data_IF_429964121807
#
_entry.id   IF_429964121807
#
_cell.length_a   1.000
_cell.length_b   1.000
_cell.length_c   1.000
_cell.angle_alpha   90.00
_cell.angle_beta   90.00
_cell.angle_gamma   90.00
#
_symmetry.space_group_name_H-M   'P 1'
#
loop_
_entity.id
_entity.type
_entity.pdbx_description
1 polymer ?
#
# COMPACT_ATOMS: atom_id res chain seq x y z
N UNK A 1 14.56 21.39 9.90
CA UNK A 1 15.80 20.81 9.11
C UNK A 1 16.46 22.19 8.25
N UNK A 2 17.68 23.20 8.67
CA UNK A 2 17.40 24.12 7.61
C UNK A 2 16.40 25.51 7.20
N UNK A 3 15.06 25.23 7.76
CA UNK A 3 14.01 25.95 7.41
C UNK A 3 14.02 25.92 5.62
N UNK A 4 14.20 25.29 4.62
CA UNK A 4 14.43 24.97 3.37
C UNK A 4 12.51 25.31 3.34
N UNK A 5 12.74 26.10 2.11
CA UNK A 5 11.28 26.38 1.70
C UNK A 5 11.22 24.66 0.40
N UNK A 6 10.35 24.42 0.54
CA UNK A 6 9.76 22.97 -0.43
C UNK A 6 8.96 23.89 -1.76
N UNK A 7 9.33 24.92 -1.80
CA UNK A 7 8.43 26.04 -3.04
C UNK A 7 9.79 27.06 -3.76
N UNK A 8 9.27 27.01 -4.88
CA UNK A 8 10.64 27.38 -5.58
C UNK A 8 10.18 29.48 -4.69
N UNK A 9 11.36 30.14 -5.02
CA UNK A 9 11.70 31.78 -4.75
C UNK A 9 10.11 32.29 -5.15
N UNK A 10 9.26 33.35 -4.08
CA UNK A 10 8.38 33.84 -5.08
C UNK A 10 6.92 32.41 -5.28
N UNK A 11 7.16 31.13 -4.81
CA UNK A 11 5.40 30.78 -4.87
C UNK A 11 5.12 30.30 -3.28
N UNK A 12 4.02 31.08 -3.28
CA UNK A 12 3.23 30.87 -2.09
C UNK A 12 2.59 29.01 -2.02
N UNK A 13 2.97 29.10 -1.08
CA UNK A 13 2.02 26.97 -0.81
C UNK A 13 0.78 27.26 -0.92
N UNK A 14 -0.02 26.30 -1.76
CA UNK A 14 -1.10 26.05 -2.51
C UNK A 14 -1.85 26.48 -1.21
N UNK A 15 -1.52 25.46 0.22
CA UNK A 15 -2.56 25.07 0.83
C UNK A 15 -2.92 26.39 2.26
N UNK A 16 -1.15 26.92 2.07
CA UNK A 16 -1.07 28.44 2.71
C UNK A 16 -2.84 29.42 1.98
N UNK A 17 -1.83 29.54 0.98
CA UNK A 17 -2.97 30.81 0.18
C UNK A 17 -4.55 29.83 0.12
N UNK A 18 -4.91 29.13 0.46
CA UNK A 18 -6.46 28.90 0.31
C UNK A 18 -6.76 28.65 2.17
N UNK A 19 -5.64 29.50 3.42
CA UNK A 19 -6.09 29.85 4.53
C UNK A 19 -6.26 28.04 5.03
N UNK A 20 -5.64 27.00 4.51
CA UNK A 20 -5.79 25.78 5.54
C UNK A 20 -4.98 26.09 6.47
N UNK A 21 -3.65 26.44 6.30
CA UNK A 21 -2.76 26.49 7.31
C UNK A 21 -1.84 27.96 6.95
N UNK A 22 -1.44 28.30 8.06
CA UNK A 22 -0.19 29.61 8.02
C UNK A 22 0.87 29.94 9.14
N UNK A 23 1.67 30.79 9.53
CA UNK A 23 2.47 30.77 10.08
C UNK A 23 2.04 32.20 11.42
N UNK A 24 1.82 31.19 12.68
CA UNK A 24 1.56 32.78 13.39
C UNK A 24 2.42 33.76 13.59
N UNK A 25 2.05 34.31 14.43
CA UNK A 25 2.92 35.76 15.12
C UNK A 25 4.68 35.41 15.61
N UNK A 26 4.97 34.02 16.04
CA UNK A 26 6.27 33.26 15.91
C UNK A 26 6.76 32.72 14.89
N UNK A 27 6.21 32.71 13.73
CA UNK A 27 6.74 32.29 12.51
C UNK A 27 6.44 30.78 12.43
N UNK A 28 5.56 29.90 13.25
CA UNK A 28 5.81 28.46 13.56
C UNK A 28 4.10 28.29 12.88
N UNK A 29 4.33 27.16 12.13
CA UNK A 29 3.39 26.62 11.17
C UNK A 29 1.71 26.22 12.44
N UNK A 30 0.84 26.77 12.12
CA UNK A 30 -0.67 26.20 12.32
C UNK A 30 -1.59 26.08 11.20
N UNK A 31 -2.60 24.98 11.59
CA UNK A 31 -3.27 24.77 11.04
C UNK A 31 -4.79 25.38 11.64
N UNK A 32 -5.31 25.73 10.42
CA UNK A 32 -6.28 27.17 10.31
C UNK A 32 -7.77 25.92 10.10
N UNK A 33 -7.80 25.38 8.91
CA UNK A 33 -9.23 25.02 8.77
C UNK A 33 -8.25 22.92 8.19
N UNK A 34 -8.88 22.74 9.69
CA UNK A 34 -8.50 20.82 9.97
C UNK A 34 -9.55 20.48 8.93
N UNK A 35 -11.32 20.72 8.46
CA UNK A 35 -12.09 20.48 7.71
C UNK A 35 -12.13 20.82 6.37
N UNK A 36 -11.09 21.43 5.93
CA UNK A 36 -11.46 22.33 4.83
C UNK A 36 -12.07 21.25 3.40
N UNK A 37 -11.73 20.09 3.31
CA UNK A 37 -11.73 19.13 1.97
C UNK A 37 -13.22 18.51 2.82
N UNK A 38 -14.12 18.50 3.94
CA UNK A 38 -15.31 18.14 4.21
C UNK A 38 -16.11 18.39 3.40
N UNK A 39 -15.83 20.00 3.68
CA UNK A 39 -16.88 20.87 2.95
C UNK A 39 -16.92 21.49 2.00
N UNK A 40 -18.16 21.85 1.25
CA UNK A 40 -17.59 22.76 0.03
C UNK A 40 -19.21 23.63 0.23
N UNK A 41 -18.79 25.36 -0.29
CA UNK A 41 -19.93 25.88 0.03
C UNK A 41 -20.95 26.10 1.17
N UNK A 42 -20.17 25.59 1.91
CA UNK A 42 -20.79 25.24 3.80
C UNK A 42 -21.71 24.42 3.74
N UNK A 43 -21.28 23.26 2.85
CA UNK A 43 -22.26 21.89 3.22
C UNK A 43 -21.24 20.55 3.45
N UNK A 44 -21.41 19.84 3.69
CA UNK A 44 -20.81 18.34 4.15
C UNK A 44 -20.23 17.83 2.40
N UNK A 45 -19.61 17.15 2.32
CA UNK A 45 -19.14 16.42 1.10
C UNK A 45 -18.78 15.20 1.35
N UNK A 46 -18.88 14.05 0.15
CA UNK A 46 -18.03 13.47 -0.11
C UNK A 46 -16.99 13.44 -1.23
N UNK A 47 -16.05 13.21 -0.32
CA UNK A 47 -14.47 13.52 -0.78
C UNK A 47 -14.28 13.32 -2.53
N UNK A 48 -14.41 11.74 -2.72
CA UNK A 48 -14.83 10.24 -3.28
C UNK A 48 -15.59 11.27 -4.76
N UNK A 49 -16.68 11.36 -4.35
CA UNK A 49 -17.99 11.99 -5.16
C UNK A 49 -17.50 13.20 -5.78
N UNK A 50 -16.81 14.26 -4.80
CA UNK A 50 -16.78 15.74 -5.31
C UNK A 50 -15.32 16.42 -5.95
N UNK A 51 -14.57 15.60 -5.73
CA UNK A 51 -12.85 15.78 -5.65
C UNK A 51 -12.24 14.64 -6.22
N UNK A 52 -12.02 13.02 -5.96
CA UNK A 52 -11.74 12.26 -7.11
C UNK A 52 -11.91 11.84 -7.76
N UNK A 53 -12.98 11.67 -8.62
CA UNK A 53 -13.91 10.88 -9.16
C UNK A 53 -13.64 11.78 -10.58
N UNK A 54 -14.02 13.36 -10.22
CA UNK A 54 -13.95 14.20 -10.97
C UNK A 54 -12.57 14.18 -11.54
N UNK A 55 -11.57 14.09 -10.51
CA UNK A 55 -9.89 14.08 -11.44
C UNK A 55 -9.60 13.17 -12.02
N UNK A 56 -9.93 12.27 -11.58
CA UNK A 56 -9.36 10.82 -12.10
C UNK A 56 -10.11 11.11 -13.78
N UNK A 57 -11.22 11.45 -13.94
CA UNK A 57 -12.08 11.72 -15.16
C UNK A 57 -11.39 12.32 -15.65
N UNK A 58 -10.59 13.70 -15.54
CA UNK A 58 -10.39 14.23 -16.22
C UNK A 58 -8.41 14.49 -16.44
N UNK A 59 -8.23 13.90 -15.61
CA UNK A 59 -6.61 12.75 -15.88
C UNK A 59 -6.67 12.01 -17.04
N UNK A 60 -7.87 11.31 -16.77
CA UNK A 60 -7.76 10.07 -18.21
C UNK A 60 -8.17 10.78 -19.22
N UNK A 61 -8.94 12.06 -19.64
CA UNK A 61 -8.88 12.41 -20.49
C UNK A 61 -8.03 13.23 -21.33
N UNK A 62 -6.53 13.63 -20.11
CA UNK A 62 -6.06 14.19 -20.48
C UNK A 62 -5.02 13.29 -21.22
N UNK A 63 -4.86 12.31 -20.17
CA UNK A 63 -3.41 10.77 -20.52
C UNK A 63 -4.36 10.63 -22.05
N UNK A 64 -5.25 10.05 -21.91
CA UNK A 64 -6.33 10.09 -23.42
C UNK A 64 -6.09 10.37 -24.38
N UNK A 65 -5.90 11.73 -24.19
CA UNK A 65 -5.84 12.91 -25.41
C UNK A 65 -4.35 12.52 -26.08
N UNK A 66 -3.32 11.79 -25.64
CA UNK A 66 -1.90 11.58 -26.21
C UNK A 66 -2.09 10.31 -26.37
N UNK A 67 -2.35 9.46 -25.72
CA UNK A 67 -2.52 7.79 -25.48
C UNK A 67 -3.87 7.30 -25.09
N UNK A 68 -4.89 6.79 -26.52
CA UNK A 68 -6.24 7.02 -26.32
C UNK A 68 -6.46 5.72 -25.88
N UNK A 69 -5.47 4.30 -26.11
CA UNK A 69 -5.91 3.27 -25.57
C UNK A 69 -5.06 2.90 -23.88
N UNK A 70 -4.74 3.99 -23.47
CA UNK A 70 -4.16 3.41 -21.69
C UNK A 70 -5.39 3.17 -21.19
N UNK A 71 -4.81 2.00 -20.48
CA UNK A 71 -5.36 1.70 -19.22
C UNK A 71 -5.35 2.24 -17.99
N UNK A 72 -6.43 2.55 -17.34
CA UNK A 72 -6.03 3.61 -15.85
C UNK A 72 -6.27 2.36 -14.98
N UNK A 73 -4.98 2.68 -14.36
CA UNK A 73 -5.18 2.06 -12.51
C UNK A 73 -5.20 2.87 -11.76
N UNK A 74 -6.93 2.68 -11.15
CA UNK A 74 -7.24 3.38 -9.95
C UNK A 74 -7.37 2.75 -8.37
N UNK A 75 -6.95 3.80 -7.45
CA UNK A 75 -7.32 3.15 -6.55
C UNK A 75 -8.36 4.21 -5.65
N UNK A 76 -9.52 3.56 -5.15
CA UNK A 76 -10.63 4.47 -4.54
C UNK A 76 -10.50 3.99 -3.18
N UNK A 77 -11.57 4.99 -2.12
CA UNK A 77 -11.42 4.60 -0.49
C UNK A 77 -11.77 3.20 -0.17
N UNK A 78 -11.01 2.30 -0.23
CA UNK A 78 -11.02 1.09 -0.02
C UNK A 78 -11.95 0.46 1.11
N UNK A 79 -11.34 0.82 2.49
CA UNK A 79 -11.53 0.61 3.79
C UNK A 79 -13.01 0.64 4.19
N UNK A 80 -13.10 2.13 3.95
CA UNK A 80 -14.60 2.39 4.18
C UNK A 80 -15.80 1.55 3.23
N UNK A 81 -15.33 1.49 1.78
CA UNK A 81 -16.39 0.45 1.05
C UNK A 81 -16.34 -1.16 1.85
N UNK A 82 -15.31 -1.58 1.96
CA UNK A 82 -15.23 -3.01 2.90
C UNK A 82 -16.39 -2.99 4.31
N UNK A 83 -16.36 -1.80 4.70
CA UNK A 83 -17.03 -1.70 5.80
C UNK A 83 -18.59 -1.37 6.01
N UNK A 84 -18.93 -1.27 4.31
CA UNK A 84 -20.15 -1.59 3.86
C UNK A 84 -20.64 -0.12 3.63
N UNK A 85 -19.71 0.98 3.56
CA UNK A 85 -19.72 2.28 3.19
C UNK A 85 -20.30 2.33 1.69
N UNK A 86 -21.58 2.85 1.69
CA UNK A 86 -22.31 3.23 0.12
C UNK A 86 -20.96 4.63 -0.48
N UNK A 87 -19.77 4.73 -0.72
CA UNK A 87 -19.36 5.53 -1.18
C UNK A 87 -19.57 5.83 -3.00
N UNK A 88 -19.69 6.59 -3.54
CA UNK A 88 -20.01 7.49 -4.49
C UNK A 88 -18.86 7.38 -5.12
N UNK A 89 -18.36 6.85 -5.92
CA UNK A 89 -17.05 7.10 -6.87
C UNK A 89 -17.47 5.98 -8.25
N UNK A 90 -16.78 6.95 -8.89
CA UNK A 90 -16.98 6.23 -10.11
C UNK A 90 -15.77 6.51 -10.75
N UNK A 91 -15.43 5.52 -11.82
CA UNK A 91 -14.27 5.42 -12.88
C UNK A 91 -14.98 5.52 -14.16
N UNK A 92 -13.28 6.31 -15.16
CA UNK A 92 -13.58 5.86 -16.31
C UNK A 92 -13.46 4.75 -17.01
N UNK A 93 -14.43 4.07 -18.62
CA UNK A 93 -13.66 2.88 -19.06
C UNK A 93 -12.99 2.76 -19.32
N UNK A 94 -12.38 1.25 -19.55
CA UNK A 94 -10.88 0.82 -19.68
C UNK A 94 -9.56 1.09 -18.42
N UNK A 95 -10.80 1.04 -17.33
CA UNK A 95 -9.82 1.07 -16.18
C UNK A 95 -9.46 -0.37 -15.16
N UNK A 96 -8.64 -1.02 -14.58
CA UNK A 96 -8.52 -1.19 -13.37
C UNK A 96 -8.05 -0.85 -12.41
N UNK A 97 -8.94 -1.54 -11.15
CA UNK A 97 -9.00 -1.30 -10.01
C UNK A 97 -7.37 -2.10 -9.36
N UNK A 98 -6.28 -0.85 -8.78
CA UNK A 98 -5.36 -1.67 -8.38
C UNK A 98 -5.38 -0.75 -6.82
N UNK A 99 -6.28 -1.09 -6.27
CA UNK A 99 -6.49 -1.09 -5.00
C UNK A 99 -5.26 -1.81 -3.99
N UNK A 100 -5.09 -1.00 -2.82
CA UNK A 100 -3.60 -1.98 -1.99
C UNK A 100 -4.13 -2.66 -1.10
N UNK A 101 -3.75 -3.41 -0.73
CA UNK A 101 -3.63 -4.86 0.60
C UNK A 101 -2.13 -4.65 1.39
N UNK A 102 -2.83 -5.12 2.87
CA UNK A 102 -1.64 -4.96 3.35
C UNK A 102 -2.18 -5.97 5.34
N UNK A 103 -1.41 -6.82 5.92
CA UNK A 103 -2.05 -7.54 6.82
C UNK A 103 -1.99 -6.30 7.67
N UNK A 104 -2.44 -5.46 8.38
CA UNK A 104 -2.82 -4.30 8.85
C UNK A 104 -1.87 -4.56 10.19
N UNK A 105 -2.44 -5.18 10.74
CA UNK A 105 -1.89 -5.96 12.54
C UNK A 105 -0.50 -6.21 12.28
N UNK A 106 0.03 -7.30 10.95
CA UNK A 106 1.26 -7.55 11.33
C UNK A 106 2.32 -5.79 10.79
N UNK A 107 2.14 -4.81 9.97
CA UNK A 107 2.77 -3.84 10.18
C UNK A 107 2.65 -3.01 10.84
N UNK A 108 1.46 -2.60 11.52
CA UNK A 108 1.27 -1.80 12.25
C UNK A 108 2.21 -2.36 13.98
N UNK A 109 1.78 -3.44 14.45
CA UNK A 109 2.65 -4.29 15.18
C UNK A 109 4.22 -4.45 15.06
N UNK A 110 4.68 -4.27 13.87
CA UNK A 110 5.60 -5.62 13.43
C UNK A 110 6.09 -6.52 14.52
N UNK A 111 5.14 -7.69 13.99
CA UNK A 111 5.30 -8.44 14.58
C UNK A 111 4.66 -9.81 13.84
N UNK A 112 4.76 -10.92 13.49
CA UNK A 112 4.15 -11.97 12.67
C UNK A 112 2.84 -12.63 13.14
N UNK A 113 1.17 -11.90 12.84
CA UNK A 113 0.32 -11.94 13.13
C UNK A 113 -0.72 -13.01 12.47
N UNK A 114 0.29 -14.24 12.39
CA UNK A 114 -0.30 -15.28 11.36
C UNK A 114 -1.15 -15.86 12.17
N UNK A 115 -0.96 -16.48 13.76
CA UNK A 115 -1.81 -17.21 14.40
C UNK A 115 -2.54 -16.40 15.24
N UNK A 116 -2.74 -15.00 15.40
CA UNK A 116 -4.03 -14.59 15.94
C UNK A 116 -3.45 -13.10 15.14
N UNK A 117 -4.22 -12.90 15.11
CA UNK A 117 -4.57 -11.24 14.08
C UNK A 117 -5.89 -10.70 14.65
N UNK A 118 -6.02 -9.11 14.01
CA UNK A 118 -7.37 -8.58 14.32
C UNK A 118 -7.89 -8.16 12.71
N UNK A 119 -8.92 -8.46 12.49
CA UNK A 119 -9.49 -7.98 11.45
C UNK A 119 -10.01 -6.75 11.90
N UNK A 120 -10.02 -5.57 10.60
CA UNK A 120 -10.71 -4.30 10.83
C UNK A 120 -11.91 -4.32 10.03
N UNK A 121 -12.65 -4.81 9.24
CA UNK A 121 -13.88 -5.53 8.62
C UNK A 121 -14.82 -5.61 9.61
N UNK A 122 -14.63 -7.20 10.31
CA UNK A 122 -15.06 -7.79 11.09
C UNK A 122 -14.51 -6.96 12.59
N UNK A 123 -14.19 -6.07 12.78
CA UNK A 123 -13.66 -5.34 14.00
C UNK A 123 -13.79 -6.19 15.04
N UNK A 124 -12.93 -7.58 14.86
CA UNK A 124 -12.81 -8.71 16.00
C UNK A 124 -11.24 -9.58 16.14
N UNK A 125 -11.09 -10.01 17.09
CA UNK A 125 -9.95 -10.96 16.77
C UNK A 125 -9.93 -11.99 16.30
N UNK A 126 -8.80 -12.59 15.13
CA UNK A 126 -8.85 -14.05 14.77
C UNK A 126 -7.52 -14.63 15.20
N UNK A 127 -8.44 -16.24 15.65
CA UNK A 127 -7.15 -16.58 16.49
C UNK A 127 -7.27 -18.18 15.52
N UNK A 128 -5.96 -18.25 15.28
CA UNK A 128 -5.61 -19.74 14.37
C UNK A 128 -5.10 -19.38 13.38
N UNK A 129 -3.67 -20.34 12.58
CA UNK A 129 -3.44 -19.50 10.95
C UNK A 129 -4.10 -20.52 9.99
N UNK A 130 -5.27 -20.96 9.76
CA UNK A 130 -6.49 -21.34 9.46
C UNK A 130 -7.48 -20.19 9.05
N UNK A 131 -7.65 -19.72 10.34
CA UNK A 131 -8.70 -18.55 10.39
C UNK A 131 -7.96 -17.05 9.68
N UNK A 132 -6.68 -17.33 10.41
CA UNK A 132 -6.23 -15.49 9.56
C UNK A 132 -6.31 -16.28 8.19
N UNK A 133 -5.24 -17.09 7.09
CA UNK A 133 -5.56 -17.17 6.02
C UNK A 133 -6.89 -17.34 5.31
N UNK A 134 -8.22 -17.05 6.22
CA UNK A 134 -9.09 -17.62 5.35
C UNK A 134 -10.04 -15.94 5.67
N UNK A 135 -9.23 -15.11 6.28
CA UNK A 135 -9.79 -13.64 6.59
C UNK A 135 -9.02 -13.18 5.52
N UNK A 136 -7.31 -13.44 5.38
CA UNK A 136 -6.71 -12.45 4.01
C UNK A 136 -7.46 -13.14 2.80
N UNK A 137 -8.07 -14.50 2.60
CA UNK A 137 -8.60 -14.71 1.49
C UNK A 137 -10.29 -13.70 1.10
N UNK A 138 -10.59 -13.31 2.28
CA UNK A 138 -11.94 -12.94 2.55
C UNK A 138 -11.30 -11.31 1.81
N UNK A 139 -10.70 -10.87 2.86
CA UNK A 139 -10.47 -9.09 2.90
C UNK A 139 -10.13 -9.17 0.94
N UNK A 140 -9.05 -10.39 0.66
CA UNK A 140 -8.95 -9.62 -1.24
C UNK A 140 -9.88 -10.07 -2.05
N UNK A 141 -10.53 -11.08 -1.64
CA UNK A 141 -12.18 -11.66 -2.27
C UNK A 141 -13.18 -10.39 -1.80
N UNK A 142 -13.19 -9.45 -1.74
CA UNK A 142 -13.55 -8.36 -1.10
C UNK A 142 -13.34 -7.10 -2.24
N UNK A 143 -12.08 -7.18 -2.13
CA UNK A 143 -11.34 -5.78 -3.28
C UNK A 143 -12.03 -6.18 -4.93
N UNK A 144 -11.69 -8.02 -4.99
CA UNK A 144 -12.32 -8.05 -6.44
C UNK A 144 -13.98 -7.82 -6.39
N UNK A 145 -14.55 -8.38 -5.52
CA UNK A 145 -16.05 -8.05 -5.59
C UNK A 145 -16.63 -6.33 -5.55
N UNK A 146 -16.06 -5.77 -5.22
CA UNK A 146 -16.54 -4.56 -5.53
C UNK A 146 -15.83 -3.97 -7.08
N UNK A 147 -14.82 -4.34 -7.45
CA UNK A 147 -14.66 -4.49 -8.91
C UNK A 147 -16.19 -4.86 -9.82
N UNK A 148 -16.33 -5.82 -9.32
CA UNK A 148 -17.49 -6.27 -10.01
C UNK A 148 -18.73 -6.10 -10.06
N UNK A 149 -19.38 -5.70 -8.65
CA UNK A 149 -20.31 -4.69 -7.96
C UNK A 149 -20.65 -3.48 -7.88
N UNK A 150 -19.84 -2.88 -7.94
CA UNK A 150 -19.80 -1.36 -8.41
C UNK A 150 -19.02 -0.52 -9.40
N UNK A 151 -18.19 -1.12 -9.73
CA UNK A 151 -16.96 -0.69 -10.66
C UNK A 151 -17.31 -1.19 -12.37
N UNK A 152 -18.43 -1.82 -12.63
CA UNK A 152 -18.68 -2.46 -14.09
C UNK A 152 -17.91 -3.47 -14.65
N UNK A 153 -17.01 -4.09 -13.44
CA UNK A 153 -16.72 -5.21 -13.18
C UNK A 153 -15.46 -5.30 -14.35
N UNK A 154 -14.72 -4.36 -14.25
CA UNK A 154 -13.31 -3.92 -14.50
C UNK A 154 -12.23 -4.81 -13.58
N UNK A 155 -11.30 -5.30 -14.46
CA UNK A 155 -9.90 -6.10 -13.42
C UNK A 155 -9.74 -5.58 -12.51
N UNK A 156 -9.38 -6.83 -11.85
CA UNK A 156 -8.28 -6.27 -10.47
C UNK A 156 -6.78 -6.65 -10.79
N UNK A 157 -6.13 -5.52 -9.88
CA UNK A 157 -4.64 -5.90 -9.52
C UNK A 157 -4.54 -5.32 -8.21
N UNK A 158 -3.85 -6.43 -7.50
CA UNK A 158 -3.38 -5.69 -5.88
C UNK A 158 -2.50 -4.87 -6.62
N UNK A 159 -2.49 -3.33 -6.28
CA UNK A 159 -1.59 -2.79 -6.74
C UNK A 159 -0.28 -2.63 -5.96
N UNK A 160 -0.50 -2.71 -4.24
CA UNK A 160 0.76 -3.16 -3.82
C UNK A 160 0.17 -4.21 -2.46
N UNK A 161 1.06 -4.98 -1.88
CA UNK A 161 0.78 -5.48 -0.90
C UNK A 161 2.40 -5.94 -0.27
N UNK A 162 2.54 -6.71 0.64
CA UNK A 162 3.68 -7.07 1.40
C UNK A 162 3.94 -6.82 2.75
N UNK A 163 5.25 -6.68 3.34
CA UNK A 163 5.11 -6.46 4.77
C UNK A 163 6.83 -6.30 5.18
N UNK A 164 6.80 -5.74 6.51
CA UNK A 164 8.07 -4.91 7.10
C UNK A 164 9.32 -5.97 6.88
N UNK A 165 10.48 -5.87 6.96
CA UNK A 165 11.62 -7.06 6.98
C UNK A 165 11.96 -6.25 8.18
N UNK A 166 11.81 -5.37 9.11
CA UNK A 166 12.44 -5.14 10.77
C UNK A 166 11.17 -6.26 11.63
N UNK A 167 10.32 -7.03 11.50
CA UNK A 167 9.72 -7.01 12.06
C UNK A 167 10.08 -7.99 13.28
N UNK A 168 9.46 -8.51 14.39
CA UNK A 168 10.33 -8.92 15.21
C UNK A 168 11.95 -8.52 16.20
N UNK A 169 11.96 -7.16 15.97
CA UNK A 169 12.58 -6.17 16.65
C UNK A 169 13.74 -6.47 15.50
N UNK A 170 14.12 -6.76 14.09
CA UNK A 170 14.64 -6.84 13.64
C UNK A 170 15.56 -8.57 13.47
N UNK A 171 15.06 -9.23 13.98
CA UNK A 171 15.73 -10.79 14.65
C UNK A 171 15.83 -11.51 13.03
N UNK A 172 15.55 -11.23 12.04
CA UNK A 172 16.07 -11.56 11.04
C UNK A 172 17.04 -11.59 10.60
N UNK A 173 17.43 -10.11 10.23
CA UNK A 173 19.49 -9.52 10.41
C UNK A 173 20.17 -9.61 11.26
N UNK A 174 19.78 -10.15 12.29
CA UNK A 174 20.65 -10.92 13.62
C UNK A 174 21.19 -12.73 12.85
N UNK A 175 19.52 -12.96 12.86
CA UNK A 175 20.30 -14.48 12.53
C UNK A 175 20.81 -14.48 10.60
N UNK A 176 20.63 -13.91 10.25
CA UNK A 176 21.29 -13.84 8.20
C UNK A 176 22.89 -13.75 8.82
N UNK A 177 23.40 -13.38 9.76
CA UNK A 177 24.89 -13.27 9.97
C UNK A 177 25.70 -14.80 10.52
N UNK A 178 24.84 -15.56 10.75
CA UNK A 178 25.16 -16.94 11.49
C UNK A 178 24.60 -17.97 10.83
N UNK A 179 23.11 -17.96 10.37
CA UNK A 179 22.12 -18.71 9.74
C UNK A 179 21.37 -18.23 8.38
N UNK A 180 22.03 -17.83 7.11
CA UNK A 180 21.33 -16.98 6.29
C UNK A 180 20.12 -17.41 5.20
N UNK A 181 20.10 -18.83 5.16
CA UNK A 181 19.51 -19.54 4.70
C UNK A 181 18.20 -20.00 5.98
N UNK A 182 17.73 -19.41 6.99
CA UNK A 182 16.99 -19.85 7.43
C UNK A 182 16.91 -18.25 8.21
N UNK A 183 17.05 -17.40 7.81
CA UNK A 183 16.93 -16.07 9.00
C UNK A 183 15.73 -15.39 8.80
N UNK A 184 15.32 -15.73 7.07
CA UNK A 184 13.90 -15.58 6.73
C UNK A 184 12.67 -16.15 6.62
N UNK A 185 12.55 -17.12 7.76
CA UNK A 185 11.51 -18.23 7.64
C UNK A 185 10.16 -17.77 8.24
N UNK A 186 10.69 -16.57 8.77
CA UNK A 186 9.19 -15.77 9.19
C UNK A 186 8.31 -15.12 8.44
N UNK A 187 9.06 -14.45 7.63
CA UNK A 187 8.98 -13.53 6.38
C UNK A 187 8.52 -14.49 5.14
N UNK A 188 9.16 -15.69 4.48
CA UNK A 188 8.64 -16.38 3.97
C UNK A 188 7.15 -17.03 4.19
N UNK A 189 7.01 -17.44 5.80
CA UNK A 189 5.82 -18.15 5.67
C UNK A 189 4.65 -16.86 6.24
N UNK A 190 5.01 -15.51 6.20
CA UNK A 190 4.02 -14.32 6.60
C UNK A 190 3.36 -14.40 4.43
N UNK A 191 4.47 -14.19 3.39
CA UNK A 191 4.46 -14.16 2.10
C UNK A 191 3.99 -15.67 1.76
N UNK A 192 4.02 -16.34 1.76
CA UNK A 192 3.30 -17.72 1.20
C UNK A 192 1.41 -17.40 1.75
N UNK A 193 1.49 -17.21 2.99
CA UNK A 193 -0.02 -16.73 3.76
C UNK A 193 -0.49 -15.38 2.23
N UNK A 194 -0.08 -14.63 2.20
CA UNK A 194 -0.56 -13.49 1.62
C UNK A 194 -0.63 -14.16 -0.02
N UNK A 195 0.52 -14.71 -0.17
CA UNK A 195 0.12 -15.37 -2.15
C UNK A 195 -1.08 -16.10 -1.83
N UNK A 196 -1.12 -17.43 -1.02
CA UNK A 196 -2.23 -18.24 -0.92
C UNK A 196 -3.42 -17.05 -0.84
N UNK A 197 -4.08 -16.47 -0.24
CA UNK A 197 -4.89 -15.46 -0.79
C UNK A 197 -5.01 -15.36 -1.70
N UNK A 198 -3.72 -14.53 -2.76
CA UNK A 198 -3.90 -13.43 -3.79
C UNK A 198 -4.53 -15.03 -4.90
N UNK A 199 -3.62 -16.22 -4.81
CA UNK A 199 -3.96 -17.45 -5.86
C UNK A 199 -5.61 -17.90 -5.37
N UNK A 200 -5.59 -18.04 -4.35
CA UNK A 200 -7.36 -18.70 -3.88
C UNK A 200 -8.46 -17.76 -4.93
N UNK A 201 -8.63 -16.64 -5.05
CA UNK A 201 -8.78 -15.33 -5.71
C UNK A 201 -8.59 -15.31 -6.92
N UNK A 202 -7.42 -16.14 -7.54
CA UNK A 202 -7.00 -15.34 -8.84
C UNK A 202 -6.58 -13.90 -9.12
N UNK A 203 -6.04 -13.28 -8.16
CA UNK A 203 -5.89 -12.17 -8.20
C UNK A 203 -4.33 -12.10 -8.73
N UNK A 204 -3.86 -10.91 -9.58
CA UNK A 204 -2.60 -9.94 -9.65
C UNK A 204 -2.18 -9.51 -8.67
N UNK A 205 -0.95 -9.25 -8.60
CA UNK A 205 -0.51 -8.35 -7.81
C UNK A 205 0.89 -7.54 -7.96
N UNK A 206 0.98 -6.34 -7.23
CA UNK A 206 2.95 -5.91 -7.35
C UNK A 206 3.26 -6.21 -5.77
N UNK A 207 4.14 -6.58 -5.60
CA UNK A 207 5.18 -6.93 -4.30
C UNK A 207 5.95 -5.52 -4.17
N UNK A 208 5.01 -4.68 -2.66
CA UNK A 208 6.08 -3.92 -2.41
C UNK A 208 7.39 -4.03 -1.83
N UNK A 209 8.33 -4.23 -1.71
CA UNK A 209 8.96 -2.73 -3.01
C UNK A 209 10.52 -2.90 -3.32
N UNK A 210 11.06 -2.95 -4.38
CA UNK A 210 12.54 -2.75 -4.43
C UNK A 210 13.21 -1.76 -4.71
N UNK A 211 14.22 -1.28 -3.49
CA UNK A 211 14.84 -0.02 -3.16
C UNK A 211 16.33 -0.36 -2.75
N UNK A 212 17.02 -0.10 -3.90
CA UNK A 212 18.85 -0.27 -4.07
C UNK A 212 19.14 -0.10 -3.12
N UNK A 213 18.94 1.13 -2.30
CA UNK A 213 19.93 1.94 -1.54
C UNK A 213 18.95 1.40 0.01
N UNK A 214 18.37 0.21 0.14
CA UNK A 214 17.94 0.02 1.83
C UNK A 214 19.15 -0.77 2.24
N UNK A 215 19.07 0.02 3.56
CA UNK A 215 20.22 -0.95 4.37
C UNK A 215 19.43 -1.26 5.48
N UNK A 216 19.80 -1.98 6.67
CA UNK A 216 19.41 -2.77 7.80
C UNK A 216 18.92 -1.04 9.05
N UNK A 217 19.83 -0.45 9.17
CA UNK A 217 19.93 0.89 9.69
C UNK A 217 18.47 1.50 9.49
N UNK A 218 18.46 1.50 7.91
CA UNK A 218 17.27 3.12 7.83
C UNK A 218 16.53 2.33 7.05
N UNK A 219 16.41 0.81 6.57
CA UNK A 219 14.74 0.43 5.52
C UNK A 219 15.41 0.98 4.53
N UNK A 220 14.27 1.69 3.87
CA UNK A 220 14.16 2.00 2.73
C UNK A 220 14.60 3.61 2.15
N UNK A 221 15.18 4.07 3.25
CA UNK A 221 15.67 5.39 3.22
C UNK A 221 14.61 6.27 3.53
N UNK A 222 13.00 6.10 3.61
CA UNK A 222 11.92 6.76 3.37
C UNK A 222 11.54 6.38 4.53
N UNK A 223 11.09 7.47 5.37
CA UNK A 223 10.24 7.20 6.68
C UNK A 223 10.10 5.83 7.99
N UNK A 224 11.48 5.40 8.00
CA UNK A 224 11.94 4.16 8.53
C UNK A 224 10.94 3.09 7.64
N UNK A 225 10.49 3.04 6.85
CA UNK A 225 9.76 2.07 6.54
C UNK A 225 11.18 1.14 6.27
N UNK A 226 10.71 -0.11 5.93
CA UNK A 226 11.84 -1.61 5.38
C UNK A 226 11.07 -2.39 4.73
N UNK A 227 10.70 -2.04 3.84
CA UNK A 227 9.30 -3.19 2.92
C UNK A 227 10.46 -3.58 1.79
N UNK A 228 11.57 -3.18 1.30
CA UNK A 228 12.21 -3.80 0.13
C UNK A 228 12.43 -5.24 -0.04
N UNK A 229 12.28 -5.62 -0.75
CA UNK A 229 12.71 -7.41 -1.47
C UNK A 229 14.56 -7.36 -1.53
N UNK A 230 14.97 -6.32 -1.07
CA UNK A 230 16.72 -6.57 -1.37
C UNK A 230 17.00 -5.16 -0.06
N UNK A 231 18.67 -5.57 0.45
CA UNK A 231 18.94 -4.53 1.23
C UNK A 231 20.54 -4.95 0.42
N UNK A 232 21.07 -4.18 0.84
CA UNK A 232 22.54 -3.95 0.73
C UNK A 232 23.79 -4.48 1.60
N UNK A 233 23.04 -4.68 2.65
CA UNK A 233 23.35 -5.90 3.88
C UNK A 233 23.02 -7.18 3.88
N UNK A 234 22.73 -7.38 3.13
CA UNK A 234 22.12 -8.94 2.52
C UNK A 234 23.41 -9.43 1.15
N UNK A 235 23.95 -8.53 0.48
CA UNK A 235 24.49 -8.62 -1.03
C UNK A 235 26.23 -9.15 -0.80
N UNK A 236 26.18 -10.26 -0.01
CA UNK A 236 27.48 -11.15 0.23
C UNK A 236 28.46 -11.58 -0.70
N UNK A 237 27.42 -11.88 -2.23
CA UNK A 237 28.00 -12.48 -3.46
C UNK A 237 27.66 -11.65 -4.52
N UNK A 238 28.84 -10.51 -4.81
CA UNK A 238 28.53 -9.76 -6.10
C UNK A 238 28.20 -11.14 -7.47
N UNK A 239 28.88 -12.47 -7.50
CA UNK A 239 28.10 -13.03 -8.47
C UNK A 239 27.05 -14.19 -8.71
N UNK A 240 26.27 -13.95 -7.38
CA UNK A 240 24.93 -14.34 -7.23
C UNK A 240 24.53 -13.06 -7.50
N UNK A 241 23.09 -13.60 -8.59
CA UNK A 241 22.05 -12.63 -9.18
C UNK A 241 21.10 -12.92 -7.60
N UNK A 242 20.90 -13.32 -6.91
CA UNK A 242 20.04 -13.34 -5.26
C UNK A 242 21.06 -12.54 -4.47
N UNK A 243 21.60 -12.29 -4.57
CA UNK A 243 22.45 -11.45 -3.23
C UNK A 243 21.78 -10.41 -3.15
N UNK A 244 21.41 -10.24 -1.73
CA UNK A 244 21.01 -8.88 -1.35
C UNK A 244 19.37 -9.03 -1.45
N UNK A 245 19.41 -10.17 -1.74
CA UNK A 245 17.40 -10.33 -1.91
C UNK A 245 17.05 -11.34 -0.19
N UNK A 246 16.27 -10.62 -0.15
CA UNK A 246 15.45 -11.39 1.42
C UNK A 246 13.88 -11.63 0.96
N UNK A 247 14.00 -13.08 1.75
CA UNK A 247 13.04 -13.30 1.88
C UNK A 247 12.25 -13.92 0.35
N UNK A 248 13.43 -14.67 -0.89
CA UNK A 248 13.49 -14.77 -1.47
C UNK A 248 12.36 -16.20 -2.58
N UNK A 249 12.80 -17.13 -1.44
CA UNK A 249 11.58 -18.03 -1.35
C UNK A 249 10.04 -17.87 -0.95
N UNK A 250 9.95 -16.85 -0.60
CA UNK A 250 8.40 -16.18 -0.09
C UNK A 250 7.23 -15.51 -1.15
N UNK A 251 8.07 -15.10 -2.23
CA UNK A 251 8.08 -14.02 -3.26
C UNK A 251 7.98 -15.08 -4.90
N UNK A 252 9.33 -15.42 -4.49
CA UNK A 252 9.32 -15.67 -5.86
C UNK A 252 9.28 -16.83 -5.93
N UNK A 253 7.70 -17.04 -6.74
CA UNK A 253 7.22 -18.53 -6.97
C UNK A 253 6.70 -19.09 -7.97
N UNK A 254 6.43 -20.77 -8.35
CA UNK A 254 5.58 -20.52 -9.56
C UNK A 254 4.58 -20.35 -9.68
N UNK A 255 4.03 -19.73 -11.18
CA UNK A 255 2.65 -19.06 -11.16
C UNK A 255 2.14 -18.93 -12.33
N UNK A 256 0.98 -18.82 -12.86
CA UNK A 256 0.39 -19.04 -14.31
C UNK A 256 0.74 -17.68 -14.97
N UNK A 257 1.37 -17.33 -15.79
CA UNK A 257 1.27 -16.00 -16.54
C UNK A 257 0.28 -15.65 -17.37
N UNK A 258 -0.41 -17.26 -18.42
CA UNK A 258 -1.38 -16.91 -19.40
C UNK A 258 -1.32 -18.82 -19.51
N UNK A 259 -3.15 -18.81 -19.11
CA UNK A 259 -3.95 -20.15 -19.31
C UNK A 259 -4.83 -19.87 -20.77
#
# INVERSE_FOLDING_TARGET
PNNISAWFDGVEPIWKREGVWDLDDNGEPGILKNDYFMSKNGKKINFSEVYLSPYIFKFTEAIRSVMPESIMFIEGSFEKLLRGEDIPFKIPKNSVNASHWYDVATIGTKRPMLKANYDPIAEKPIVGKKNVQSMFIRHLGMIKELSITKWSRVPTIIGEFGLAFDINNKSAYKNFKTEPDTAWETHINALTMYYNALDKNLLNSTQWNYTPDNTNEWGDQWNIEDLSIFSKDQQLNPSDINSGGRAIKGFCRPHFIRC
#
